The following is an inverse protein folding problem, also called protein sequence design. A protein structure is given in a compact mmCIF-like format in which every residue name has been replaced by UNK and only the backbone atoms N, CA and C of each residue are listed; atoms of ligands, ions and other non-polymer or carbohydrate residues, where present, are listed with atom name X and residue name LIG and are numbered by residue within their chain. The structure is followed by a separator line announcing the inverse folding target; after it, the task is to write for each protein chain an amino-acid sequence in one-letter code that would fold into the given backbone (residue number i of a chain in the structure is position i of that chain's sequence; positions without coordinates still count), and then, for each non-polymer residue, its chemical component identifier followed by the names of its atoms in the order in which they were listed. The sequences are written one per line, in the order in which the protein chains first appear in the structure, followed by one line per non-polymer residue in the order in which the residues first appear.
data_IF_042193835887
#
_entry.id   IF_042193835887
#
_cell.length_a   1.000
_cell.length_b   1.000
_cell.length_c   1.000
_cell.angle_alpha   90.00
_cell.angle_beta   90.00
_cell.angle_gamma   90.00
#
_symmetry.space_group_name_H-M   'P 1'
#
loop_
_entity.id
_entity.type
_entity.pdbx_description
1 polymer ?
#
# COMPACT_ATOMS: atom_id res chain seq x y z
N UNK A 1 -11.06 14.98 -12.23
CA UNK A 1 -11.43 15.24 -10.78
C UNK A 1 -10.38 15.46 -9.79
N UNK A 2 -10.36 16.94 -9.38
CA UNK A 2 -8.73 17.41 -8.88
C UNK A 2 -8.48 17.29 -7.34
N UNK A 3 -9.73 16.86 -6.63
CA UNK A 3 -9.68 17.23 -4.97
C UNK A 3 -8.66 16.72 -4.62
N UNK A 4 -7.82 15.49 -5.02
CA UNK A 4 -6.92 14.41 -4.30
C UNK A 4 -5.41 15.63 -4.12
N UNK A 5 -5.21 16.12 -5.44
CA UNK A 5 -3.82 16.45 -5.67
C UNK A 5 -3.54 17.77 -4.88
N UNK A 6 -4.69 18.73 -4.52
CA UNK A 6 -4.60 20.06 -4.43
C UNK A 6 -4.32 20.39 -3.10
N UNK A 7 -4.32 19.41 -1.51
CA UNK A 7 -3.80 19.05 -0.83
C UNK A 7 -2.49 19.16 -0.19
N UNK A 8 -2.10 17.50 -1.30
CA UNK A 8 -0.54 16.91 -1.49
C UNK A 8 0.72 18.48 -2.22
N UNK A 9 -0.21 19.45 -2.90
CA UNK A 9 0.40 21.05 -3.02
C UNK A 9 0.94 21.48 -2.06
N UNK A 10 -0.36 21.55 -0.65
CA UNK A 10 0.23 22.66 0.21
C UNK A 10 1.30 21.91 1.26
N UNK A 11 1.59 20.51 1.72
CA UNK A 11 1.95 19.94 3.01
C UNK A 11 2.95 21.00 3.21
N UNK A 12 3.63 20.40 4.70
CA UNK A 12 4.54 21.80 4.86
C UNK A 12 5.81 20.88 4.70
N UNK A 13 6.34 22.51 4.40
CA UNK A 13 8.36 22.39 4.46
C UNK A 13 8.94 22.45 5.40
N UNK A 14 9.20 21.30 5.85
CA UNK A 14 10.24 21.37 7.12
C UNK A 14 10.98 20.06 6.88
N UNK A 15 11.98 19.80 8.03
CA UNK A 15 12.86 18.76 8.07
C UNK A 15 12.34 17.46 8.31
N UNK A 16 12.53 16.27 7.95
CA UNK A 16 11.42 14.85 7.70
C UNK A 16 10.41 14.90 7.06
N UNK A 17 9.81 13.71 6.87
CA UNK A 17 8.39 13.67 6.46
C UNK A 17 7.08 14.11 7.54
N UNK A 18 5.91 14.81 7.47
CA UNK A 18 5.46 14.71 8.60
C UNK A 18 4.01 14.38 8.38
N UNK A 19 3.77 14.03 7.18
CA UNK A 19 2.17 13.83 6.63
C UNK A 19 2.04 12.28 6.58
N UNK A 20 0.86 11.72 7.06
CA UNK A 20 0.58 10.24 6.82
C UNK A 20 -0.91 10.40 5.85
N UNK A 21 -0.71 9.60 4.86
CA UNK A 21 -1.47 9.27 3.83
C UNK A 21 -2.28 7.89 3.95
N UNK A 22 -3.38 7.80 3.82
CA UNK A 22 -4.63 6.57 3.86
C UNK A 22 -4.84 7.09 2.41
N UNK A 23 -4.82 5.74 2.13
CA UNK A 23 -5.57 5.85 0.53
C UNK A 23 -6.58 4.67 -0.04
N UNK A 24 -7.37 4.60 -0.30
CA UNK A 24 -8.53 3.98 -0.86
C UNK A 24 -9.61 4.68 -1.00
N UNK A 25 -9.40 4.27 -2.53
CA UNK A 25 -10.37 5.22 -3.33
C UNK A 25 -10.63 4.34 -4.91
N UNK A 26 -11.06 3.22 -4.64
CA UNK A 26 -11.98 2.76 -5.50
C UNK A 26 -10.97 2.40 -6.74
N UNK A 27 -10.03 2.11 -7.12
CA UNK A 27 -8.85 2.41 -8.43
C UNK A 27 -8.38 3.36 -8.76
N UNK A 28 -8.68 4.60 -8.16
CA UNK A 28 -7.83 5.87 -8.68
C UNK A 28 -6.70 5.91 -8.07
N UNK A 29 -6.05 4.46 -6.77
CA UNK A 29 -4.88 4.30 -6.33
C UNK A 29 -3.77 4.80 -7.75
N UNK A 30 -3.86 4.07 -8.69
CA UNK A 30 -2.72 4.17 -9.48
C UNK A 30 -2.41 5.29 -10.22
N UNK A 31 -3.27 6.66 -10.06
CA UNK A 31 -3.41 8.01 -10.44
C UNK A 31 -2.50 8.88 -9.13
N UNK A 32 -2.90 8.47 -8.25
CA UNK A 32 -2.71 9.31 -6.95
C UNK A 32 -1.05 9.16 -6.77
N UNK A 33 -0.45 7.56 -6.70
CA UNK A 33 0.46 7.18 -6.31
C UNK A 33 1.70 8.17 -6.80
N UNK A 34 1.43 7.97 -8.06
CA UNK A 34 3.09 9.26 -8.53
C UNK A 34 2.81 10.38 -8.21
N UNK A 35 1.92 10.78 -7.45
CA UNK A 35 1.69 12.49 -6.69
C UNK A 35 2.62 12.05 -5.45
N UNK A 36 2.34 10.88 -4.38
CA UNK A 36 2.81 10.98 -3.16
C UNK A 36 4.23 10.82 -3.44
N UNK A 37 4.67 10.02 -4.73
CA UNK A 37 6.10 9.52 -4.42
C UNK A 37 6.77 10.76 -5.16
N UNK A 38 6.41 11.83 -5.39
CA UNK A 38 6.92 13.08 -5.83
C UNK A 38 7.21 14.23 -4.39
N UNK A 39 6.39 13.88 -3.53
CA UNK A 39 6.48 14.94 -2.67
C UNK A 39 6.90 13.38 -1.19
N UNK A 40 7.43 12.70 -1.37
CA UNK A 40 7.93 11.41 -0.58
C UNK A 40 8.48 11.72 0.62
N UNK A 41 9.56 13.14 0.23
CA UNK A 41 10.23 13.48 1.43
C UNK A 41 9.32 13.81 2.82
N UNK A 42 7.97 14.51 2.21
CA UNK A 42 7.10 14.70 3.49
C UNK A 42 6.50 13.71 4.26
N UNK A 43 6.34 12.55 3.39
CA UNK A 43 5.17 12.07 3.58
C UNK A 43 5.94 11.05 4.87
N UNK A 44 5.25 11.03 5.96
CA UNK A 44 6.11 9.87 7.09
C UNK A 44 5.71 8.50 6.69
N UNK A 45 4.47 8.03 5.95
CA UNK A 45 4.05 6.42 6.18
C UNK A 45 2.93 6.83 4.86
N UNK A 46 2.47 5.26 4.37
CA UNK A 46 1.11 5.63 3.88
C UNK A 46 0.51 3.90 4.04
N UNK A 47 -0.68 4.12 4.27
CA UNK A 47 -1.49 2.58 4.24
C UNK A 47 -2.18 3.12 2.74
N UNK A 48 -2.24 2.00 1.89
CA UNK A 48 -3.11 1.89 0.89
C UNK A 48 -4.19 0.68 0.63
N UNK A 49 -5.36 0.23 0.04
CA UNK A 49 -5.88 -0.21 -0.48
C UNK A 49 -5.99 -0.55 -1.91
N UNK A 50 -5.31 -1.60 -2.18
CA UNK A 50 -5.20 -1.98 -3.87
C UNK A 50 -6.49 -2.43 -4.51
N UNK A 51 -7.38 -1.89 -5.38
CA UNK A 51 -8.31 -2.36 -5.90
C UNK A 51 -7.94 -2.40 -7.19
N UNK A 52 -9.06 -3.84 -7.96
CA UNK A 52 -8.82 -4.46 -9.08
C UNK A 52 -7.22 -4.70 -9.62
N UNK A 53 -6.28 -5.44 -8.55
CA UNK A 53 -4.76 -5.94 -9.27
C UNK A 53 -5.19 -6.89 -10.62
N UNK A 54 -6.35 -7.89 -10.69
CA UNK A 54 -6.53 -8.77 -12.14
C UNK A 54 -6.38 -7.87 -13.05
N UNK A 55 -6.93 -6.49 -12.88
CA UNK A 55 -7.19 -5.67 -14.70
C UNK A 55 -5.89 -4.79 -14.66
N UNK A 56 -5.12 -4.33 -13.34
CA UNK A 56 -4.11 -3.19 -12.82
C UNK A 56 -2.92 -4.12 -12.65
N UNK A 57 -2.75 -4.68 -13.21
CA UNK A 57 -1.08 -5.78 -12.40
C UNK A 57 -0.09 -5.21 -13.33
N UNK A 58 -0.04 -4.22 -14.33
CA UNK A 58 0.92 -3.62 -14.61
C UNK A 58 1.75 -2.38 -13.82
N UNK A 59 0.41 -1.20 -13.67
CA UNK A 59 0.25 -0.12 -12.65
C UNK A 59 0.57 -0.46 -11.53
N UNK A 60 0.13 -1.94 -10.93
CA UNK A 60 0.69 -1.98 -9.43
C UNK A 60 1.93 -2.11 -9.26
N UNK A 61 2.45 -2.79 -10.58
CA UNK A 61 4.12 -3.28 -10.32
C UNK A 61 4.51 -1.61 -10.60
N UNK A 62 4.69 -1.13 -11.17
CA UNK A 62 4.60 0.21 -11.31
C UNK A 62 5.01 1.25 -9.84
N UNK A 63 3.77 1.70 -9.76
CA UNK A 63 3.47 1.93 -8.64
C UNK A 63 4.27 1.30 -7.01
N UNK A 64 4.43 0.69 -6.74
CA UNK A 64 5.23 -0.30 -5.75
C UNK A 64 6.47 -0.35 -6.25
N UNK A 65 7.23 -0.71 -7.46
CA UNK A 65 8.30 -0.04 -7.61
C UNK A 65 8.93 1.24 -7.10
N UNK A 66 8.11 2.65 -7.42
CA UNK A 66 8.47 3.87 -7.23
C UNK A 66 8.47 4.11 -5.86
N UNK A 67 7.26 3.39 -5.06
CA UNK A 67 6.77 3.37 -3.85
C UNK A 67 8.41 2.90 -2.81
N UNK A 68 8.97 1.67 -3.49
CA UNK A 68 9.89 0.87 -2.90
C UNK A 68 11.21 1.57 -2.68
N UNK A 69 11.36 3.06 -3.63
CA UNK A 69 12.31 3.36 -3.55
C UNK A 69 12.81 4.59 -2.31
N UNK A 70 11.40 5.26 -1.94
CA UNK A 70 11.48 5.91 -0.84
C UNK A 70 10.69 5.19 0.61
N UNK A 71 10.01 4.35 0.52
CA UNK A 71 9.15 3.61 1.96
C UNK A 71 9.68 1.70 1.90
N UNK A 72 9.60 1.53 2.78
CA UNK A 72 9.65 0.50 3.50
C UNK A 72 8.36 -0.21 3.87
N UNK A 73 8.02 -1.58 2.92
CA UNK A 73 6.62 -2.25 3.47
C UNK A 73 7.13 -3.01 4.88
N UNK A 74 5.77 -2.05 5.65
CA UNK A 74 6.05 -2.62 6.85
C UNK A 74 4.72 -4.18 6.74
N UNK A 75 3.87 -3.70 6.31
CA UNK A 75 2.81 -5.07 6.13
C UNK A 75 2.26 -4.75 4.85
N UNK A 76 1.63 -6.32 4.69
CA UNK A 76 0.62 -7.28 3.79
C UNK A 76 -0.52 -7.68 4.21
N UNK A 77 -1.67 -7.17 3.64
CA UNK A 77 -2.84 -8.40 3.98
C UNK A 77 -3.84 -8.36 2.90
N UNK A 78 -4.11 -9.81 2.51
CA UNK A 78 -4.80 -10.00 1.24
C UNK A 78 -6.10 -9.87 2.15
N UNK A 79 -7.02 -8.63 0.74
CA UNK A 79 -8.62 -8.47 1.40
C UNK A 79 -9.28 -9.56 0.82
N UNK A 80 -9.85 -10.18 1.39
CA UNK A 80 -10.61 -11.23 1.18
C UNK A 80 -12.23 -10.91 0.71
N UNK A 81 -12.50 -9.77 0.43
CA UNK A 81 -13.79 -9.59 0.02
C UNK A 81 -14.24 -9.76 -1.98
N UNK A 82 -12.94 -9.66 -2.21
CA UNK A 82 -12.70 -10.03 -3.90
C UNK A 82 -12.11 -11.40 -3.58
N UNK A 83 -12.26 -11.95 -5.01
CA UNK A 83 -12.04 -13.55 -5.15
C UNK A 83 -10.45 -13.52 -5.47
N UNK A 84 -9.29 -14.27 -5.62
CA UNK A 84 -8.00 -14.48 -5.87
C UNK A 84 -8.34 -14.65 -7.53
N UNK A 85 -6.77 -13.82 -8.31
CA UNK A 85 -6.74 -13.78 -10.02
C UNK A 85 -6.40 -14.96 -10.13
N UNK A 86 -7.28 -15.64 -11.18
CA UNK A 86 -7.79 -16.33 -11.49
C UNK A 86 -5.97 -17.22 -12.30
N UNK A 87 -5.86 -18.60 -11.78
CA UNK A 87 -4.82 -19.02 -11.82
C UNK A 87 -3.67 -18.52 -10.68
N UNK A 88 -4.26 -17.86 -9.89
CA UNK A 88 -2.81 -17.68 -9.23
C UNK A 88 -3.05 -17.50 -7.72
N UNK A 89 -2.20 -17.08 -6.60
CA UNK A 89 -2.76 -17.14 -5.48
C UNK A 89 -2.55 -15.85 -4.76
N UNK A 90 -2.78 -14.80 -5.45
CA UNK A 90 -2.35 -13.04 -5.68
C UNK A 90 -4.46 -12.85 -5.20
N UNK A 91 -4.55 -12.32 -4.39
CA UNK A 91 -6.04 -11.32 -3.80
C UNK A 91 -6.26 -10.64 -5.24
N UNK A 92 -7.42 -10.35 -5.42
CA UNK A 92 -7.77 -9.25 -6.46
C UNK A 92 -7.80 -7.56 -5.84
N UNK A 93 -7.78 -7.88 -4.41
CA UNK A 93 -7.92 -6.33 -3.57
C UNK A 93 -6.63 -7.14 -2.51
N UNK A 94 -5.98 -5.97 -2.33
CA UNK A 94 -4.40 -6.01 -1.21
C UNK A 94 -4.08 -4.61 -0.54
N UNK A 95 -4.62 -4.96 0.68
CA UNK A 95 -3.69 -3.88 1.74
C UNK A 95 -2.05 -3.78 1.88
N UNK A 96 -1.99 -2.88 1.87
CA UNK A 96 -0.39 -2.68 2.19
C UNK A 96 -0.08 -1.28 3.22
N UNK A 97 0.61 -1.11 4.13
CA UNK A 97 1.12 -0.31 5.06
C UNK A 97 2.41 0.01 4.44
N UNK A 98 2.59 0.85 4.96
CA UNK A 98 4.43 1.56 4.21
C UNK A 98 4.68 2.54 5.38
N UNK A 99 6.20 2.80 5.31
CA UNK A 99 7.25 3.67 6.44
C UNK A 99 8.28 4.05 5.82
N UNK A 100 8.03 5.57 5.65
CA UNK A 100 9.31 6.21 5.13
C UNK A 100 10.92 5.78 5.68
N UNK A 101 11.68 5.63 4.53
CA UNK A 101 13.09 4.90 5.25
C UNK A 101 13.38 5.89 6.09
N UNK A 102 13.75 6.86 5.62
CA UNK A 102 14.45 8.15 6.38
C UNK A 102 13.94 7.73 7.93
N UNK A 103 12.83 7.16 8.32
CA UNK A 103 12.12 6.53 9.80
C UNK A 103 13.04 5.42 10.59
N UNK A 104 13.41 4.76 9.65
CA UNK A 104 14.16 3.78 9.74
C UNK A 104 16.09 4.01 10.37
N UNK A 105 16.28 4.13 11.59
CA UNK A 105 18.03 3.81 11.46
C UNK A 105 18.68 2.92 10.80
N UNK A 106 18.20 1.85 10.30
CA UNK A 106 18.73 0.91 9.82
C UNK A 106 17.75 -0.04 8.63
N UNK A 107 18.09 -0.72 7.53
CA UNK A 107 17.82 -0.98 6.99
C UNK A 107 16.82 -2.27 7.74
N UNK A 108 15.70 -2.68 7.69
CA UNK A 108 14.76 -3.97 8.21
C UNK A 108 15.36 -5.24 7.41
N UNK A 109 15.24 -5.97 7.91
CA UNK A 109 15.49 -7.51 7.29
C UNK A 109 14.28 -7.79 6.44
N UNK A 110 14.04 -8.98 5.55
CA UNK A 110 12.67 -9.19 5.18
C UNK A 110 11.82 -10.19 6.17
N UNK A 111 10.54 -10.17 5.99
CA UNK A 111 9.73 -10.68 6.32
C UNK A 111 9.67 -12.13 6.47
N UNK A 112 10.00 -13.27 7.63
CA UNK A 112 9.70 -14.54 7.29
C UNK A 112 7.85 -14.86 8.02
N UNK A 113 6.87 -13.92 8.14
CA UNK A 113 6.17 -14.56 8.24
C UNK A 113 4.77 -14.96 7.07
N UNK A 114 3.97 -15.74 7.61
CA UNK A 114 2.82 -16.24 6.79
C UNK A 114 1.97 -15.60 7.22
N UNK A 115 0.86 -15.04 6.26
CA UNK A 115 0.30 -13.94 5.89
C UNK A 115 -1.59 -15.43 6.35
N UNK A 116 -2.73 -15.00 6.62
CA UNK A 116 -2.62 -13.55 7.18
C UNK A 116 -2.01 -13.90 9.12
N UNK A 117 -1.35 -12.99 9.59
CA UNK A 117 -0.85 -13.02 10.86
C UNK A 117 -1.74 -13.25 11.82
N UNK A 118 -1.97 -14.23 12.76
CA UNK A 118 -3.36 -14.51 13.65
C UNK A 118 -3.07 -12.99 14.44
N UNK A 119 -4.05 -12.91 14.77
CA UNK A 119 -4.42 -11.67 15.93
C UNK A 119 -3.25 -9.98 15.76
N UNK A 120 -2.86 -9.85 14.45
CA UNK A 120 -3.36 -8.91 13.68
C UNK A 120 -3.70 -8.58 12.39
N UNK A 121 -4.06 -10.06 11.65
CA UNK A 121 -5.02 -9.59 10.62
C UNK A 121 -6.47 -9.98 10.91
N UNK A 122 -7.26 -9.44 10.17
CA UNK A 122 -9.01 -9.57 10.54
C UNK A 122 -9.33 -9.50 9.02
N UNK A 123 -10.39 -10.67 8.36
CA UNK A 123 -11.39 -10.69 7.23
C UNK A 123 -11.60 -9.23 6.64
N UNK A 124 -11.48 -8.92 5.84
CA UNK A 124 -12.68 -7.65 5.07
C UNK A 124 -14.44 -8.29 5.42
N UNK A 125 -14.54 -9.38 4.76
CA UNK A 125 -15.64 -10.28 5.01
C UNK A 125 -15.59 -10.87 6.07
N UNK A 126 -15.69 -11.17 7.01
CA UNK A 126 -15.96 -11.69 8.12
C UNK A 126 -16.63 -13.39 7.97
N UNK A 127 -17.40 -13.21 7.33
CA UNK A 127 -18.21 -14.74 6.46
C UNK A 127 -17.14 -15.50 5.44
N UNK A 128 -16.02 -15.06 5.32
CA UNK A 128 -14.93 -15.56 4.41
C UNK A 128 -13.63 -15.98 5.33
N UNK A 129 -12.92 -16.74 4.46
CA UNK A 129 -11.60 -16.87 5.23
C UNK A 129 -10.79 -15.78 4.62
N UNK A 130 -9.42 -14.93 5.04
CA UNK A 130 -8.63 -14.78 4.75
C UNK A 130 -7.84 -15.29 3.43
N UNK A 131 -7.57 -14.46 2.02
CA UNK A 131 -6.22 -15.06 1.91
C UNK A 131 -5.08 -15.38 1.86
N UNK A 132 -4.81 -16.04 1.96
CA UNK A 132 -3.72 -16.46 2.36
C UNK A 132 -1.85 -15.79 1.68
N UNK A 133 -0.97 -14.58 1.69
CA UNK A 133 -0.26 -14.69 0.96
C UNK A 133 1.06 -15.80 1.17
N UNK A 134 1.61 -16.37 -0.84
CA UNK A 134 2.44 -16.76 -0.43
C UNK A 134 3.73 -15.94 -1.35
N UNK A 135 5.04 -16.29 -1.11
CA UNK A 135 6.21 -15.62 -1.81
C UNK A 135 7.07 -16.28 -1.86
#
# INVERSE_FOLDING_TARGET
MRAGSELLDHLPQGPGPHVFVKLDVEGAEYTIVPEIVRRAPSVTGLVIEWHDLDQRWSDFRSCMEALLEHFHVVHLHGNNYRPLIPGTSVPATLEGSFAHKALAGRRPLPSGATYPIKGLDWPCNPERPDHPLTF
#
